data_IF_722973539504
#
_entry.id   IF_722973539504
#
_cell.length_a   1.000
_cell.length_b   1.000
_cell.length_c   1.000
_cell.angle_alpha   90.00
_cell.angle_beta   90.00
_cell.angle_gamma   90.00
#
_symmetry.space_group_name_H-M   'P 1'
#
loop_
_entity.id
_entity.type
_entity.pdbx_description
1 polymer ?
#
# COMPACT_ATOMS: atom_id res chain seq x y z
N UNK A 1 -7.47 -9.42 0.48
CA UNK A 1 -6.63 -9.36 1.64
C UNK A 1 -5.68 -7.48 1.27
N UNK A 2 -5.60 -6.38 1.94
CA UNK A 2 -5.05 -5.01 2.01
C UNK A 2 -3.18 -5.81 1.69
N UNK A 3 -2.79 -5.85 0.98
CA UNK A 3 -1.71 -6.18 0.24
C UNK A 3 -0.85 -5.45 -0.41
N UNK A 4 0.39 -4.79 -0.23
CA UNK A 4 1.11 -3.85 -0.55
C UNK A 4 2.22 -4.86 -1.23
N UNK A 5 2.39 -4.06 -2.74
CA UNK A 5 3.28 -4.68 -3.67
C UNK A 5 4.20 -3.86 -3.96
N UNK A 6 5.97 -3.59 -3.91
CA UNK A 6 6.53 -3.37 -4.35
C UNK A 6 7.10 -4.16 -5.62
N UNK A 7 7.05 -3.54 -6.69
CA UNK A 7 7.38 -3.63 -8.32
C UNK A 7 8.46 -3.09 -8.96
N UNK A 8 9.30 -3.83 -9.94
CA UNK A 8 10.13 -2.99 -11.02
C UNK A 8 9.12 -2.33 -11.94
N UNK A 9 10.18 -0.89 -12.28
CA UNK A 9 9.48 -0.43 -12.61
C UNK A 9 10.04 -0.85 -14.53
N UNK A 10 9.35 -1.85 -14.88
CA UNK A 10 9.44 -2.50 -16.19
C UNK A 10 8.61 -2.75 -17.34
N UNK A 11 8.95 -2.17 -18.38
CA UNK A 11 7.32 -2.20 -19.34
C UNK A 11 6.93 -3.03 -20.06
N UNK A 12 8.39 -4.49 -20.00
CA UNK A 12 8.20 -5.90 -20.79
C UNK A 12 7.64 -6.76 -19.96
N UNK A 13 7.79 -6.90 -18.40
CA UNK A 13 7.28 -7.31 -17.88
C UNK A 13 6.84 -7.22 -16.21
N UNK A 14 6.08 -8.20 -15.38
CA UNK A 14 5.67 -7.51 -14.00
C UNK A 14 6.86 -8.36 -13.22
N UNK A 15 7.25 -7.97 -12.26
CA UNK A 15 8.40 -8.81 -11.35
C UNK A 15 8.19 -7.75 -10.20
N UNK A 16 7.79 -8.86 -9.32
CA UNK A 16 7.63 -8.29 -7.99
C UNK A 16 8.56 -8.41 -7.23
N UNK A 17 9.02 -7.34 -6.62
CA UNK A 17 10.35 -7.51 -5.65
C UNK A 17 10.20 -7.54 -3.99
N UNK A 18 9.17 -6.97 -3.77
CA UNK A 18 8.81 -7.45 -2.09
C UNK A 18 6.83 -7.05 -1.96
N UNK A 19 6.73 -7.81 -0.77
CA UNK A 19 5.42 -7.68 -0.72
C UNK A 19 4.93 -7.58 1.03
N UNK A 20 4.10 -7.02 1.45
CA UNK A 20 3.80 -7.04 2.81
C UNK A 20 2.07 -6.61 3.05
N UNK A 21 1.93 -7.16 3.91
CA UNK A 21 0.27 -7.33 4.58
C UNK A 21 0.49 -5.88 5.68
N UNK A 22 -0.49 -5.21 5.42
CA UNK A 22 -0.74 -3.82 6.68
C UNK A 22 -1.71 -4.66 7.74
N UNK A 23 -0.93 -4.22 8.84
CA UNK A 23 -1.52 -4.67 9.85
C UNK A 23 -2.75 -4.98 10.75
N UNK A 24 -3.59 -3.66 10.20
CA UNK A 24 -5.09 -4.03 10.51
C UNK A 24 -6.20 -3.54 9.18
N UNK A 25 -7.18 -3.91 9.26
CA UNK A 25 -7.78 -3.57 7.81
C UNK A 25 -9.02 -2.54 8.79
N UNK A 26 -9.25 -1.80 7.78
CA UNK A 26 -10.85 -1.15 8.63
C UNK A 26 -11.79 -2.08 8.98
N UNK A 27 -12.62 -1.93 9.90
CA UNK A 27 -13.56 -1.99 10.45
C UNK A 27 -15.10 -2.19 9.52
N UNK A 28 -14.98 -0.90 9.10
CA UNK A 28 -16.62 -0.55 8.71
C UNK A 28 -15.85 -0.64 6.82
N UNK A 29 -15.81 -1.66 6.35
CA UNK A 29 -14.93 -1.89 5.17
C UNK A 29 -16.79 -1.49 4.05
N UNK A 30 -17.15 -0.84 2.90
CA UNK A 30 -18.18 -0.43 2.75
C UNK A 30 -17.69 -2.00 1.29
N UNK A 31 -19.11 -2.73 1.20
CA UNK A 31 -19.02 -3.44 0.26
C UNK A 31 -18.52 -3.42 -0.89
N UNK A 32 -18.62 -2.00 -1.65
CA UNK A 32 -18.09 -1.70 -2.74
C UNK A 32 -16.81 -0.51 -2.69
N UNK A 33 -16.61 -0.22 -1.60
CA UNK A 33 -15.32 0.16 -1.10
C UNK A 33 -14.22 -0.70 -1.28
N UNK A 34 -13.57 -0.19 -2.40
CA UNK A 34 -11.91 -1.32 -2.72
C UNK A 34 -11.02 -0.28 -2.14
N UNK A 35 -9.47 -0.73 -1.98
CA UNK A 35 -8.66 0.14 -1.77
C UNK A 35 -7.84 0.60 -2.72
N UNK A 36 -8.49 1.97 -3.06
CA UNK A 36 -7.89 2.71 -4.05
C UNK A 36 -7.04 3.85 -4.00
N UNK A 37 -6.59 4.64 -2.80
CA UNK A 37 -5.90 5.48 -2.68
C UNK A 37 -4.53 5.04 -2.77
N UNK A 38 -3.85 5.80 -4.11
CA UNK A 38 -2.31 5.46 -4.41
C UNK A 38 -1.22 5.40 -3.29
N UNK A 39 -0.44 4.92 -2.67
CA UNK A 39 0.33 4.60 -1.42
C UNK A 39 1.32 6.08 -2.27
N UNK A 40 1.42 7.10 -1.36
CA UNK A 40 2.22 7.90 -1.24
C UNK A 40 3.75 7.95 -0.73
N UNK A 41 5.05 8.34 -1.45
CA UNK A 41 5.91 8.67 -0.74
C UNK A 41 6.19 10.50 -0.52
N UNK A 42 6.46 10.48 0.77
CA UNK A 42 6.81 11.84 0.81
C UNK A 42 7.64 12.15 2.27
N UNK A 43 8.82 13.26 2.10
CA UNK A 43 9.62 13.13 2.90
C UNK A 43 10.25 12.33 3.86
N UNK A 44 10.95 10.94 3.12
CA UNK A 44 11.26 9.30 3.57
C UNK A 44 10.13 9.08 4.41
N UNK A 45 8.94 9.04 3.94
CA UNK A 45 8.21 8.00 4.58
C UNK A 45 7.23 7.49 3.57
N UNK A 46 6.52 6.00 4.12
CA UNK A 46 5.36 5.81 2.99
C UNK A 46 3.98 5.61 3.60
N UNK A 47 2.85 6.32 3.09
CA UNK A 47 1.56 6.32 3.18
C UNK A 47 0.89 5.88 2.64
N UNK A 48 0.18 4.77 3.12
CA UNK A 48 -0.71 4.12 3.15
C UNK A 48 -1.93 3.69 3.18
N UNK A 49 -2.93 4.19 2.75
CA UNK A 49 -4.88 4.07 3.29
C UNK A 49 -5.12 3.46 3.00
N UNK A 50 -6.31 2.55 4.18
CA UNK A 50 -7.20 1.55 4.21
C UNK A 50 -8.61 2.50 4.45
N UNK A 51 -8.85 2.94 3.61
CA UNK A 51 -10.13 4.00 3.90
C UNK A 51 -10.35 4.38 5.25
N UNK A 52 -10.97 4.29 6.52
CA UNK A 52 -10.28 5.06 7.78
C UNK A 52 -9.01 4.55 8.14
N UNK A 53 -8.46 3.98 7.96
CA UNK A 53 -7.08 3.63 8.73
C UNK A 53 -5.91 4.41 7.56
N UNK A 54 -4.90 4.93 8.48
CA UNK A 54 -3.79 5.66 7.26
C UNK A 54 -2.47 5.34 8.43
N UNK A 55 -1.83 4.15 7.78
CA UNK A 55 -0.48 3.84 8.02
C UNK A 55 0.72 4.75 7.47
N UNK A 56 1.91 5.15 8.05
CA UNK A 56 2.93 5.59 8.15
C UNK A 56 4.35 4.87 8.27
N UNK A 57 5.15 4.62 7.59
CA UNK A 57 6.39 4.03 7.46
C UNK A 57 7.72 4.94 7.10
N UNK A 58 8.08 4.77 7.96
CA UNK A 58 9.69 5.36 7.76
C UNK A 58 10.50 4.45 6.77
N UNK A 59 10.64 5.45 6.01
CA UNK A 59 11.42 4.31 4.48
C UNK A 59 13.22 4.50 5.05
N UNK A 60 13.73 3.13 4.53
CA UNK A 60 15.28 3.24 4.78
C UNK A 60 16.02 3.03 3.10
N UNK A 61 16.81 4.14 2.79
CA UNK A 61 17.29 4.05 1.34
C UNK A 61 18.52 2.76 1.36
#
# INVERSE_FOLDING_TARGET
>A
DAVVALVVADSEKFQLASSFKIPEQTAHRAPSGRNWTPPVIANGHLYIRDQELLFCYKIKR
#
